data_IF_630531660182
#
_entry.id   IF_630531660182
#
_cell.length_a   1.000
_cell.length_b   1.000
_cell.length_c   1.000
_cell.angle_alpha   90.00
_cell.angle_beta   90.00
_cell.angle_gamma   90.00
#
_symmetry.space_group_name_H-M   'P 1'
#
loop_
_entity.id
_entity.type
_entity.pdbx_description
1 polymer ?
#
# COMPACT_ATOMS: atom_id res chain seq x y z
N UNK A 1 2.66 -2.34 13.31
CA UNK A 1 2.21 -2.28 12.49
C UNK A 1 2.06 -0.80 11.94
N UNK A 2 2.92 -0.71 10.42
CA UNK A 2 3.34 0.79 10.15
C UNK A 2 2.15 1.29 9.97
N UNK A 3 1.85 2.67 10.26
CA UNK A 3 0.87 3.45 9.87
C UNK A 3 1.25 4.50 9.00
N UNK A 4 -0.04 4.44 7.72
CA UNK A 4 0.41 5.60 6.91
C UNK A 4 0.68 6.72 7.07
N UNK A 5 1.48 7.23 6.61
CA UNK A 5 1.91 8.75 6.80
C UNK A 5 0.56 9.66 6.43
N UNK A 6 0.87 10.82 7.14
CA UNK A 6 -0.07 12.01 7.21
C UNK A 6 -0.74 11.51 6.07
N UNK A 7 -0.06 11.82 4.87
CA UNK A 7 -0.81 12.18 3.46
C UNK A 7 -0.61 10.56 2.63
N UNK A 8 -1.21 9.38 3.48
CA UNK A 8 -1.18 8.19 2.77
C UNK A 8 -2.55 7.48 2.72
N UNK A 9 -2.64 6.10 2.46
CA UNK A 9 -3.87 5.83 2.30
C UNK A 9 -3.23 3.81 2.84
N UNK A 10 -4.29 3.68 2.55
CA UNK A 10 -4.37 2.36 2.51
C UNK A 10 -5.59 1.38 1.99
N UNK A 11 -5.18 0.36 0.84
CA UNK A 11 -5.94 -0.76 0.51
C UNK A 11 -5.71 -1.79 0.77
N UNK A 12 -6.60 -2.46 1.31
CA UNK A 12 -6.89 -3.56 2.29
C UNK A 12 -7.60 -4.81 1.20
N UNK A 13 -6.62 -6.12 1.10
CA UNK A 13 -7.37 -6.79 -0.19
C UNK A 13 -7.23 -8.67 0.48
N UNK A 14 -7.97 -9.62 0.11
CA UNK A 14 -7.99 -10.58 0.67
C UNK A 14 -6.80 -11.97 -0.42
N UNK A 15 -5.59 -12.07 -0.49
CA UNK A 15 -5.22 -13.21 -1.25
C UNK A 15 -5.73 -14.21 -1.18
N UNK A 16 -6.08 -15.07 -2.11
CA UNK A 16 -7.02 -16.19 -1.39
C UNK A 16 -5.96 -17.24 -1.41
N UNK A 17 -4.59 -17.34 -2.58
CA UNK A 17 -3.78 -18.10 -2.88
C UNK A 17 -3.15 -18.20 -1.20
N UNK A 18 -2.69 -17.04 -1.13
CA UNK A 18 -2.17 -17.72 0.50
C UNK A 18 -3.38 -18.00 1.40
N UNK A 19 -4.28 -17.63 1.11
CA UNK A 19 -5.13 -17.37 2.56
C UNK A 19 -5.23 -16.29 3.58
N UNK A 20 -5.05 -15.04 3.20
CA UNK A 20 -4.53 -14.16 4.02
C UNK A 20 -5.09 -13.12 3.54
N UNK A 21 -5.17 -12.04 4.60
CA UNK A 21 -5.44 -10.39 4.03
C UNK A 21 -3.92 -9.46 3.72
N UNK A 22 -4.11 -9.06 2.55
CA UNK A 22 -2.88 -8.41 2.14
C UNK A 22 -3.44 -7.11 2.46
N UNK A 23 -2.18 -5.62 3.11
CA UNK A 23 -2.05 -4.33 3.35
C UNK A 23 -1.58 -3.63 2.13
N UNK A 24 -1.68 -2.83 1.55
CA UNK A 24 -0.77 -2.27 0.40
C UNK A 24 -1.27 -0.40 1.13
N UNK A 25 -0.19 -0.61 1.87
CA UNK A 25 0.22 0.98 2.08
C UNK A 25 0.87 1.66 1.11
N UNK A 26 0.28 3.45 1.30
CA UNK A 26 0.58 4.34 0.26
C UNK A 26 0.89 5.55 0.66
N UNK A 27 1.95 6.10 0.77
CA UNK A 27 2.43 7.67 1.54
C UNK A 27 2.87 8.43 0.37
N UNK A 28 3.11 9.74 0.54
CA UNK A 28 4.36 10.45 -0.06
C UNK A 28 5.17 10.97 0.82
N UNK A 29 6.31 11.64 0.37
CA UNK A 29 6.94 12.54 1.57
C UNK A 29 8.07 13.07 0.11
N UNK A 30 7.38 14.69 0.61
CA UNK A 30 7.85 15.22 -0.12
C UNK A 30 7.54 15.31 -1.59
N UNK A 31 8.31 15.25 -2.64
CA UNK A 31 8.31 14.92 -4.25
C UNK A 31 8.34 13.72 -4.56
N UNK A 32 8.68 12.69 -3.60
CA UNK A 32 8.47 11.04 -4.18
C UNK A 32 7.13 10.37 -3.30
N UNK A 33 6.95 9.24 -3.91
CA UNK A 33 6.08 8.27 -3.68
C UNK A 33 6.30 7.28 -3.01
N UNK A 34 5.90 6.08 -2.15
CA UNK A 34 6.27 4.93 -1.22
C UNK A 34 4.92 4.46 -0.93
N UNK A 35 5.50 3.21 -1.22
CA UNK A 35 4.09 1.85 -0.80
C UNK A 35 5.01 0.68 0.09
N UNK A 36 4.26 0.28 0.69
CA UNK A 36 4.59 -1.63 1.15
C UNK A 36 3.72 -2.23 1.15
N UNK A 37 3.94 -3.57 0.96
CA UNK A 37 2.81 -4.52 0.94
C UNK A 37 3.35 -5.26 2.50
N UNK A 38 2.08 -5.49 3.27
CA UNK A 38 2.38 -5.92 4.49
C UNK A 38 1.22 -7.37 4.39
N UNK A 39 1.29 -8.33 5.06
CA UNK A 39 0.88 -9.85 5.05
C UNK A 39 0.24 -9.60 6.54
N UNK A 40 -0.94 -10.43 6.55
CA UNK A 40 -1.42 -10.89 7.76
C UNK A 40 -0.78 -11.19 8.90
N UNK A 41 0.40 -11.87 8.57
CA UNK A 41 1.02 -12.23 9.71
C UNK A 41 2.38 -11.68 10.29
N UNK A 42 2.48 -10.17 9.58
CA UNK A 42 3.26 -9.36 9.99
C UNK A 42 4.67 -9.10 9.29
N UNK A 43 4.51 -10.23 8.11
CA UNK A 43 5.93 -10.21 6.95
C UNK A 43 5.72 -8.80 6.08
N UNK A 44 6.58 -8.19 5.71
CA UNK A 44 6.67 -7.01 4.39
C UNK A 44 7.07 -7.61 3.88
N UNK A 45 6.06 -7.96 2.70
CA UNK A 45 6.92 -8.80 1.09
C UNK A 45 7.57 -8.02 0.21
N UNK A 46 6.92 -6.38 0.30
CA UNK A 46 6.86 -4.97 -0.45
C UNK A 46 7.26 -3.73 0.36
N UNK A 47 8.80 -3.41 -0.12
CA UNK A 47 8.68 -1.93 0.43
C UNK A 47 9.69 -1.07 0.05
N UNK A 48 9.27 0.21 -0.77
CA UNK A 48 10.27 1.26 -1.60
C UNK A 48 9.54 2.19 -2.13
N UNK A 49 10.36 2.82 -2.85
CA UNK A 49 9.82 4.21 -3.70
C UNK A 49 9.42 3.97 -5.17
N UNK A 50 7.80 4.48 -5.39
CA UNK A 50 7.56 4.16 -6.26
C UNK A 50 7.31 5.21 -7.17
N UNK A 51 6.74 4.86 -8.37
CA UNK A 51 6.61 5.97 -9.55
C UNK A 51 5.17 6.58 -9.20
N UNK A 52 4.99 8.02 -9.66
CA UNK A 52 4.19 8.70 -9.70
C UNK A 52 2.61 8.13 -10.03
N UNK A 53 3.28 7.30 -11.18
CA UNK A 53 2.07 6.84 -12.77
C UNK A 53 1.38 5.66 -11.31
N UNK A 54 2.10 4.86 -10.81
CA UNK A 54 1.71 3.40 -9.83
C UNK A 54 0.98 3.75 -9.20
N UNK A 55 1.49 5.32 -7.87
CA UNK A 55 0.69 5.77 -7.01
C UNK A 55 -0.61 6.44 -7.25
N UNK A 56 -0.63 6.98 -7.94
CA UNK A 56 -2.00 7.51 -8.74
C UNK A 56 -2.74 6.41 -9.25
N UNK A 57 -2.50 5.53 -10.04
CA UNK A 57 -3.63 4.11 -9.90
C UNK A 57 -4.00 3.66 -8.65
N UNK A 58 -3.01 3.58 -8.21
CA UNK A 58 -3.43 2.86 -6.48
C UNK A 58 -4.43 3.68 -5.81
N UNK A 59 -4.56 5.23 -5.71
CA UNK A 59 -4.98 6.19 -5.64
C UNK A 59 -6.62 6.35 -6.00
N UNK A 60 -6.80 5.89 -7.35
CA UNK A 60 -7.76 5.99 -8.16
C UNK A 60 -9.06 4.55 -7.69
N UNK A 61 -7.72 3.80 -7.59
CA UNK A 61 -8.73 2.18 -6.80
C UNK A 61 -8.93 2.84 -5.45
N UNK A 62 -8.39 3.31 -4.59
CA UNK A 62 -9.16 3.73 -3.27
C UNK A 62 -9.96 4.55 -3.15
N UNK A 63 -10.47 5.47 -4.15
CA UNK A 63 -11.29 6.21 -4.14
C UNK A 63 -12.38 5.58 -4.90
N UNK A 64 -12.44 4.18 -5.56
CA UNK A 64 -13.54 3.74 -6.41
C UNK A 64 -14.04 2.30 -5.54
N UNK A 65 -13.23 2.33 -4.51
CA UNK A 65 -13.13 0.74 -3.95
C UNK A 65 -14.88 1.26 -2.66
#
# INVERSE_FOLDING_TARGET
>A
MAKPKENGFIIETYDEEKDMRVQFNYWTCGKYFYSSTELEDGTTARKGRISEKEYMNALEIYHNA
#
